data_IF_433485706748
#
_entry.id   IF_433485706748
#
_cell.length_a   1.000
_cell.length_b   1.000
_cell.length_c   1.000
_cell.angle_alpha   90.00
_cell.angle_beta   90.00
_cell.angle_gamma   90.00
#
_symmetry.space_group_name_H-M   'P 1'
#
loop_
_entity.id
_entity.type
_entity.pdbx_description
1 polymer ?
#
# COMPACT_ATOMS: atom_id res chain seq x y z
N UNK A 1 11.94 1.94 8.06
CA UNK A 1 10.49 1.94 8.06
C UNK A 1 10.12 0.99 8.90
N UNK A 2 9.02 0.31 8.99
CA UNK A 2 8.58 -1.24 9.76
C UNK A 2 8.45 -2.31 8.87
N UNK A 3 9.05 -2.96 9.18
CA UNK A 3 9.17 -3.93 8.33
C UNK A 3 8.01 -4.69 7.53
N UNK A 4 6.90 -4.47 8.28
CA UNK A 4 5.67 -4.94 7.28
C UNK A 4 5.60 -3.72 6.34
N UNK A 5 5.66 -2.76 6.31
CA UNK A 5 5.71 -1.47 5.59
C UNK A 5 6.53 -1.78 4.21
N UNK A 6 7.48 -2.15 4.25
CA UNK A 6 8.55 -2.41 3.54
C UNK A 6 8.11 -3.32 2.63
N UNK A 7 7.36 -4.85 3.28
CA UNK A 7 7.33 -6.11 2.66
C UNK A 7 5.92 -5.49 1.57
N UNK A 8 4.86 -4.60 2.31
CA UNK A 8 3.90 -4.62 1.36
C UNK A 8 4.49 -3.52 0.28
N UNK A 9 5.03 -2.73 0.64
CA UNK A 9 6.01 -1.67 -0.72
C UNK A 9 6.42 -2.76 -1.38
N UNK A 10 7.09 -3.44 -1.62
CA UNK A 10 7.67 -4.61 -2.50
C UNK A 10 6.55 -5.06 -3.28
N UNK A 11 5.86 -6.04 -2.35
CA UNK A 11 4.35 -6.49 -3.05
C UNK A 11 3.69 -5.83 -4.09
N UNK A 12 3.53 -4.68 -3.97
CA UNK A 12 2.45 -3.92 -4.64
C UNK A 12 3.62 -3.37 -5.81
N UNK A 13 4.94 -2.98 -5.31
CA UNK A 13 5.92 -2.51 -6.49
C UNK A 13 6.12 -3.45 -7.83
N UNK A 14 6.68 -4.57 -6.92
CA UNK A 14 6.59 -6.04 -8.19
C UNK A 14 6.07 -6.13 -9.24
N UNK A 15 4.28 -5.36 -9.04
CA UNK A 15 3.23 -5.39 -10.23
C UNK A 15 3.13 -4.57 -11.13
N UNK A 16 3.00 -5.20 -12.27
CA UNK A 16 2.45 -4.40 -13.12
C UNK A 16 1.62 -2.96 -13.35
N UNK A 17 1.55 -2.32 -14.18
CA UNK A 17 1.10 -1.11 -14.38
C UNK A 17 -0.48 -1.71 -14.89
N UNK A 18 -0.88 -2.50 -15.86
CA UNK A 18 -1.93 -2.88 -15.73
C UNK A 18 -2.35 -3.81 -14.45
N UNK A 19 -1.87 -4.80 -13.82
CA UNK A 19 -1.91 -4.93 -12.71
C UNK A 19 -2.62 -4.12 -11.51
N UNK A 20 -1.57 -3.32 -11.73
CA UNK A 20 -2.08 -2.01 -10.49
C UNK A 20 -3.14 -1.50 -10.67
N UNK A 21 -3.89 -1.01 -11.99
CA UNK A 21 -5.02 -0.24 -12.43
C UNK A 21 -6.12 -1.29 -12.38
N UNK A 22 -5.56 -2.67 -12.84
CA UNK A 22 -6.61 -3.69 -12.38
C UNK A 22 -7.51 -3.67 -10.96
N UNK A 23 -5.94 -4.02 -10.15
CA UNK A 23 -6.39 -4.48 -8.88
C UNK A 23 -6.59 -3.28 -8.07
N UNK A 24 -6.29 -2.42 -8.18
CA UNK A 24 -6.64 -0.65 -7.34
C UNK A 24 -7.76 0.17 -8.01
N UNK A 25 -8.44 -0.29 -9.23
CA UNK A 25 -9.95 -0.10 -9.85
C UNK A 25 -10.52 0.61 -8.57
N UNK A 26 -10.34 0.23 -7.52
CA UNK A 26 -11.20 0.66 -6.27
C UNK A 26 -10.11 0.46 -5.06
N UNK A 27 -9.86 1.12 -3.78
CA UNK A 27 -9.11 1.08 -2.65
C UNK A 27 -9.46 -0.32 -2.20
N UNK A 28 -7.86 -0.52 -1.83
CA UNK A 28 -7.74 -1.83 -1.09
C UNK A 28 -7.27 -2.08 0.05
N UNK A 29 -8.22 -2.44 0.94
CA UNK A 29 -8.36 -2.62 2.10
C UNK A 29 -7.74 -4.28 2.77
N UNK A 30 -7.31 -4.99 3.75
CA UNK A 30 -6.70 -5.92 3.87
C UNK A 30 -5.98 -5.99 5.31
N UNK A 31 -6.35 -7.20 6.47
CA UNK A 31 -6.05 -6.76 7.31
C UNK A 31 -4.74 -8.21 7.12
N UNK A 32 -3.20 -7.99 7.64
CA UNK A 32 -2.33 -9.09 7.27
C UNK A 32 -1.87 -9.21 8.80
N UNK A 33 -1.46 -10.57 9.25
CA UNK A 33 -0.89 -11.05 10.22
C UNK A 33 0.81 -11.12 10.28
N UNK A 34 1.43 -10.28 11.06
CA UNK A 34 3.09 -10.40 11.27
C UNK A 34 3.50 -10.26 12.07
N UNK A 35 4.57 -11.18 12.72
CA UNK A 35 5.09 -11.40 14.42
C UNK A 35 4.00 -11.40 15.52
N UNK A 36 2.62 -11.90 15.38
CA UNK A 36 1.56 -12.11 16.35
C UNK A 36 0.87 -10.99 16.02
N UNK A 37 1.36 -9.71 15.21
CA UNK A 37 0.42 -8.83 15.37
C UNK A 37 -0.48 -8.71 14.35
N UNK A 38 -1.82 -8.07 14.48
CA UNK A 38 -2.29 -7.44 12.88
C UNK A 38 -2.29 -6.37 12.55
N UNK A 39 -2.20 -5.98 11.46
CA UNK A 39 -2.29 -5.20 10.70
C UNK A 39 -3.04 -4.32 9.83
N UNK A 40 -3.58 -3.49 9.82
CA UNK A 40 -4.44 -2.84 8.47
C UNK A 40 -3.66 -2.36 7.85
N UNK A 41 -3.90 -2.66 6.61
CA UNK A 41 -2.95 -2.09 5.17
C UNK A 41 -4.01 -1.50 4.34
N UNK A 42 -3.57 -0.56 4.09
CA UNK A 42 -5.01 0.18 2.56
C UNK A 42 -4.06 1.05 1.50
N UNK A 43 -4.20 0.30 0.37
CA UNK A 43 -3.36 0.29 -0.94
C UNK A 43 -4.19 1.24 -1.74
N UNK A 44 -4.02 2.57 -2.33
CA UNK A 44 -4.89 3.25 -3.13
C UNK A 44 -4.35 3.54 -4.84
N UNK A 45 -4.91 3.78 -5.56
CA UNK A 45 -4.57 4.65 -6.68
C UNK A 45 -4.64 5.96 -6.82
N UNK A 46 -3.46 6.63 -6.33
CA UNK A 46 -4.02 8.37 -6.32
C UNK A 46 -3.98 8.90 -7.91
N UNK A 47 -3.19 8.55 -8.48
CA UNK A 47 -3.55 9.31 -9.98
C UNK A 47 -2.85 7.97 -10.92
N UNK A 48 -4.27 7.79 -11.75
CA UNK A 48 -4.00 6.37 -13.36
C UNK A 48 -4.05 7.67 -14.32
N UNK A 49 -2.79 7.73 -15.22
CA UNK A 49 -2.42 8.87 -16.26
C UNK A 49 -2.38 7.17 -17.40
N UNK A 50 -1.90 7.56 -18.81
CA UNK A 50 -1.79 6.63 -20.10
C UNK A 50 -0.33 6.31 -19.79
N UNK A 51 0.46 7.27 -19.00
CA UNK A 51 1.98 6.93 -18.77
C UNK A 51 2.64 6.37 -17.62
N UNK A 52 1.51 6.56 -16.30
CA UNK A 52 1.74 5.94 -14.94
C UNK A 52 0.73 5.75 -14.29
N UNK A 53 1.00 5.55 -12.82
CA UNK A 53 0.15 5.29 -12.11
C UNK A 53 1.04 5.24 -10.88
N UNK A 54 0.24 6.26 -10.01
CA UNK A 54 0.48 6.90 -8.50
C UNK A 54 0.26 6.00 -7.56
N UNK A 55 1.10 5.13 -7.14
CA UNK A 55 0.19 4.26 -5.74
C UNK A 55 0.58 4.83 -4.24
N UNK A 56 -0.62 4.48 -3.18
CA UNK A 56 0.04 4.99 -1.66
C UNK A 56 -0.53 3.45 -0.95
N UNK A 57 -0.15 3.62 -0.36
CA UNK A 57 0.19 2.42 1.10
C UNK A 57 0.62 2.97 2.20
N UNK A 58 -0.67 2.65 3.09
CA UNK A 58 -0.63 3.23 4.43
C UNK A 58 -0.62 1.45 4.85
N UNK A 59 0.04 1.43 6.17
CA UNK A 59 -0.06 0.21 7.34
C UNK A 59 0.09 0.72 8.92
N UNK A 60 -1.06 0.16 9.45
CA UNK A 60 -1.43 0.13 10.66
C UNK A 60 -1.62 -0.52 11.66
N UNK A 61 -0.65 -0.27 12.52
CA UNK A 61 -0.74 -1.91 13.84
C UNK A 61 -1.81 -1.53 14.78
N UNK A 62 -2.79 -0.48 14.64
CA UNK A 62 -3.87 -0.05 15.30
C UNK A 62 -3.63 0.77 16.64
N UNK A 63 -2.83 0.90 17.18
CA UNK A 63 -1.79 0.99 18.30
C UNK A 63 -1.52 3.05 18.47
N UNK A 64 -2.31 2.87 18.99
CA UNK A 64 -2.06 5.34 19.57
C UNK A 64 -1.02 5.34 19.91
N UNK A 65 -0.15 6.26 19.78
CA UNK A 65 -0.50 7.33 18.99
C UNK A 65 -0.81 6.99 17.40
N UNK A 66 -0.28 5.99 16.98
CA UNK A 66 0.32 5.76 15.44
C UNK A 66 -0.45 4.91 14.99
N UNK A 67 -2.24 4.92 15.06
CA UNK A 67 -3.23 4.57 14.34
C UNK A 67 -3.90 6.35 14.21
N UNK A 68 -3.23 7.50 14.27
CA UNK A 68 -3.47 9.05 14.30
C UNK A 68 -2.20 9.11 12.71
N UNK A 69 -0.98 8.60 12.93
CA UNK A 69 -0.06 8.81 11.81
C UNK A 69 0.45 7.44 11.12
N UNK A 70 -0.57 7.09 10.27
CA UNK A 70 -0.30 5.18 9.51
C UNK A 70 1.12 5.40 9.18
N UNK A 71 1.67 4.67 8.75
CA UNK A 71 2.91 4.52 8.36
C UNK A 71 2.79 4.49 6.82
N UNK A 72 3.02 5.74 6.12
CA UNK A 72 2.93 5.87 4.29
C UNK A 72 4.16 5.65 3.83
N UNK A 73 4.01 4.81 2.45
CA UNK A 73 4.65 5.04 1.60
C UNK A 73 3.94 5.05 0.20
N UNK A 74 4.87 5.58 -0.67
CA UNK A 74 4.30 5.97 -1.89
C UNK A 74 5.23 5.54 -3.11
N UNK A 75 4.96 5.12 -4.79
CA UNK A 75 5.66 5.13 -5.39
C UNK A 75 5.09 5.21 -6.95
N UNK A 76 5.53 5.67 -8.25
CA UNK A 76 5.13 5.74 -9.08
C UNK A 76 5.76 4.37 -10.07
N UNK A 77 4.65 3.67 -10.87
CA UNK A 77 4.76 2.71 -11.57
C UNK A 77 4.74 3.80 -13.51
N UNK A 78 5.62 3.56 -13.97
CA UNK A 78 5.34 3.52 -15.53
C UNK A 78 4.59 2.49 -16.07
N UNK A 79 4.38 2.78 -17.29
CA UNK A 79 3.88 1.85 -18.04
C UNK A 79 4.85 0.92 -18.76
#
# INVERSE_FOLDING_TARGET
MAPRADAELKRWWDKSYDQLRSELSEMQNYEVQFDSKTYQVEVQLLESTDDYAHVIIGVDDGSLPWSIFPLNADFIRNR
#
